data_IF_756482871171
#
_entry.id   IF_756482871171
#
_cell.length_a   1.000
_cell.length_b   1.000
_cell.length_c   1.000
_cell.angle_alpha   90.00
_cell.angle_beta   90.00
_cell.angle_gamma   90.00
#
_symmetry.space_group_name_H-M   'P 1'
#
loop_
_entity.id
_entity.type
_entity.pdbx_description
1 polymer ?
#
# COMPACT_ATOMS: atom_id res chain seq x y z
N UNK A 1 -19.08 -10.37 0.59
CA UNK A 1 -18.19 -8.68 0.40
C UNK A 1 -17.71 -9.06 2.07
N UNK A 2 -16.79 -8.53 2.83
CA UNK A 2 -16.41 -8.66 4.39
C UNK A 2 -16.75 -7.84 5.73
N UNK A 3 -17.68 -7.02 4.83
CA UNK A 3 -18.44 -6.49 5.57
C UNK A 3 -17.68 -5.52 6.39
N UNK A 4 -16.74 -5.28 5.92
CA UNK A 4 -15.79 -3.88 7.00
C UNK A 4 -16.07 -2.73 6.41
N UNK A 5 -15.69 -1.68 7.13
CA UNK A 5 -15.50 -0.27 6.53
C UNK A 5 -14.12 -0.24 5.40
N UNK A 6 -14.23 0.86 4.70
CA UNK A 6 -12.81 1.11 3.98
C UNK A 6 -12.55 2.14 4.27
N UNK A 7 -11.12 2.41 4.55
CA UNK A 7 -10.30 3.75 4.37
C UNK A 7 -9.24 3.66 3.47
N UNK A 8 -9.04 4.98 3.05
CA UNK A 8 -8.54 5.03 1.39
C UNK A 8 -7.53 6.43 1.88
N UNK A 9 -6.08 5.65 1.82
CA UNK A 9 -5.09 6.77 1.60
C UNK A 9 -5.02 7.61 0.45
N UNK A 10 -4.34 8.54 0.74
CA UNK A 10 -4.59 9.97 -0.99
C UNK A 10 -2.99 10.37 -1.01
N UNK A 11 -2.48 10.50 -2.08
CA UNK A 11 -1.51 11.48 -2.67
C UNK A 11 -1.48 12.63 -2.73
N UNK A 12 -2.36 13.19 -2.45
CA UNK A 12 -2.59 14.53 -2.14
C UNK A 12 -3.76 14.63 -1.00
N UNK A 13 -3.76 15.90 0.06
CA UNK A 13 -4.74 16.43 0.65
C UNK A 13 -5.73 16.90 -0.40
N UNK A 14 -7.17 16.85 0.28
CA UNK A 14 -8.46 17.71 -0.29
C UNK A 14 -9.17 18.59 1.14
N UNK A 15 -9.26 19.71 0.82
CA UNK A 15 -10.23 20.27 1.55
C UNK A 15 -11.33 19.42 2.27
N UNK A 16 -12.45 18.49 1.65
CA UNK A 16 -12.92 17.91 2.08
C UNK A 16 -12.70 16.74 3.42
N UNK A 17 -11.34 16.06 3.11
CA UNK A 17 -10.80 15.22 4.54
C UNK A 17 -10.52 16.24 5.82
N UNK A 18 -10.86 16.92 5.62
CA UNK A 18 -10.70 17.97 6.95
C UNK A 18 -9.25 18.08 7.84
N UNK A 19 -9.31 17.58 9.16
CA UNK A 19 -7.79 17.00 9.60
C UNK A 19 -7.38 15.70 9.13
N UNK A 20 -6.09 16.16 8.49
CA UNK A 20 -5.48 14.49 7.68
C UNK A 20 -4.04 14.38 8.15
N UNK A 21 -4.18 12.91 8.81
CA UNK A 21 -2.66 12.39 9.46
C UNK A 21 -1.91 12.29 7.74
N UNK A 22 -0.43 13.01 7.86
CA UNK A 22 0.55 12.79 6.58
C UNK A 22 2.03 11.99 7.01
N UNK A 23 1.80 11.35 6.32
CA UNK A 23 3.63 10.43 6.23
C UNK A 23 4.04 10.68 5.01
N UNK A 24 5.49 10.55 5.21
CA UNK A 24 6.53 10.78 4.38
C UNK A 24 7.30 9.75 4.18
N UNK A 25 7.32 9.33 2.41
CA UNK A 25 8.02 8.22 2.19
C UNK A 25 8.69 7.90 1.24
N UNK A 26 10.05 7.17 1.23
CA UNK A 26 10.64 7.07 0.13
C UNK A 26 10.13 6.50 -1.11
N UNK A 27 10.79 6.80 -2.34
CA UNK A 27 10.25 5.64 -3.52
C UNK A 27 11.51 5.30 -4.03
N UNK A 28 11.05 4.16 -4.76
CA UNK A 28 12.76 3.62 -5.66
C UNK A 28 13.54 4.64 -5.83
N UNK A 29 12.97 6.11 -6.36
CA UNK A 29 14.11 6.54 -7.14
C UNK A 29 14.83 7.85 -6.01
N UNK A 30 14.12 7.55 -4.82
CA UNK A 30 15.12 8.69 -3.73
C UNK A 30 13.88 9.53 -3.49
N UNK A 31 13.18 9.85 -4.66
CA UNK A 31 12.20 11.06 -4.35
C UNK A 31 11.09 10.29 -3.37
N UNK A 32 11.12 11.48 -2.40
CA UNK A 32 10.39 11.38 -1.42
C UNK A 32 8.89 11.83 -1.55
N UNK A 33 7.72 10.65 -0.90
CA UNK A 33 6.19 11.14 -1.40
C UNK A 33 5.81 11.34 -0.05
N UNK A 34 4.88 12.28 -0.22
CA UNK A 34 3.73 12.16 0.68
C UNK A 34 2.24 11.25 0.20
N UNK A 35 1.74 10.84 1.67
CA UNK A 35 0.47 10.33 2.11
C UNK A 35 -0.32 10.75 2.78
N UNK A 36 -1.60 10.47 2.37
CA UNK A 36 -2.51 11.55 3.69
C UNK A 36 -3.72 10.01 4.05
N UNK A 37 -4.36 10.50 4.93
CA UNK A 37 -5.96 9.95 5.51
C UNK A 37 -6.22 10.63 6.76
N UNK A 38 -7.51 11.34 5.63
CA UNK A 38 -8.36 12.00 6.73
C UNK A 38 -8.06 11.31 8.38
N UNK A 39 -8.09 12.02 9.77
CA UNK A 39 -8.49 11.36 11.06
C UNK A 39 -9.89 10.85 11.28
N UNK A 40 -10.96 10.99 10.25
CA UNK A 40 -12.02 10.56 10.29
C UNK A 40 -12.52 9.23 9.82
N UNK A 41 -11.17 8.67 9.17
CA UNK A 41 -11.22 6.81 8.35
C UNK A 41 -10.94 6.04 9.21
N UNK A 42 -9.94 6.46 10.35
CA UNK A 42 -9.64 4.97 10.54
C UNK A 42 -9.33 5.53 12.55
N UNK A 43 -9.92 4.98 13.54
CA UNK A 43 -9.74 4.88 15.04
C UNK A 43 -9.02 4.36 15.21
N UNK A 44 -8.13 5.02 16.42
CA UNK A 44 -7.39 4.46 17.01
C UNK A 44 -7.05 3.03 18.00
N UNK A 45 -5.96 2.65 17.38
CA UNK A 45 -5.90 0.94 17.99
C UNK A 45 -7.12 -0.44 17.08
N UNK A 46 -7.49 -0.05 16.03
CA UNK A 46 -8.10 -0.92 15.07
C UNK A 46 -7.22 -2.04 14.63
N UNK A 47 -7.60 -3.01 14.09
CA UNK A 47 -6.92 -4.25 13.05
C UNK A 47 -7.23 -3.73 11.80
N UNK A 48 -6.35 -3.68 10.73
CA UNK A 48 -6.19 -3.49 9.61
C UNK A 48 -5.72 -4.14 8.82
N UNK A 49 -6.53 -4.21 7.05
CA UNK A 49 -5.66 -5.12 6.33
C UNK A 49 -5.60 -4.06 5.57
N UNK A 50 -4.67 -4.18 4.85
CA UNK A 50 -4.03 -3.37 3.44
C UNK A 50 -4.12 -4.02 2.31
N UNK A 51 -4.19 -2.99 1.52
CA UNK A 51 -4.98 -3.92 -0.02
C UNK A 51 -4.07 -2.83 -1.24
N UNK A 52 -3.86 -3.41 -2.05
CA UNK A 52 -3.09 -2.50 -3.21
C UNK A 52 -3.42 -3.26 -4.04
N UNK A 53 -3.59 -2.88 -5.64
CA UNK A 53 -4.21 -3.27 -6.91
C UNK A 53 -2.49 -3.56 -7.50
N UNK A 54 -1.63 -2.99 -7.52
CA UNK A 54 -0.21 -3.15 -8.01
C UNK A 54 0.61 -2.76 -7.67
N UNK A 55 1.86 -3.83 -6.96
CA UNK A 55 3.19 -3.59 -6.38
C UNK A 55 4.11 -4.00 -7.28
N UNK A 56 5.29 -2.96 -7.78
CA UNK A 56 6.48 -3.01 -8.35
C UNK A 56 7.51 -2.71 -6.86
N UNK A 57 7.77 -2.20 -6.57
CA UNK A 57 8.83 -1.84 -5.35
C UNK A 57 8.48 -1.59 -3.96
N UNK A 58 7.15 -1.91 -3.87
CA UNK A 58 6.47 -2.15 -2.05
C UNK A 58 6.36 -0.52 -1.85
N UNK A 59 6.86 0.25 -2.29
CA UNK A 59 6.88 1.97 -1.45
C UNK A 59 5.11 2.03 -1.32
N UNK A 60 4.42 2.11 -1.97
CA UNK A 60 2.96 2.53 -1.44
C UNK A 60 2.65 1.76 -0.10
N UNK A 61 2.97 0.47 -0.35
CA UNK A 61 2.24 -0.03 1.02
C UNK A 61 3.26 -0.04 1.89
N UNK A 62 4.52 0.60 1.82
CA UNK A 62 5.06 1.00 3.06
C UNK A 62 4.89 2.15 3.17
N UNK A 63 4.60 3.39 2.92
CA UNK A 63 3.29 4.57 3.05
C UNK A 63 2.25 4.12 3.67
N UNK A 64 1.46 3.00 3.40
CA UNK A 64 0.29 2.91 4.25
C UNK A 64 0.86 1.97 5.61
N UNK A 65 1.98 1.25 5.79
CA UNK A 65 2.63 0.84 6.90
C UNK A 65 2.57 2.08 7.61
N UNK A 66 3.06 3.07 7.24
CA UNK A 66 3.48 4.03 8.24
C UNK A 66 2.01 5.04 8.47
N UNK A 67 0.83 5.22 7.34
CA UNK A 67 0.01 5.60 8.10
C UNK A 67 -0.57 4.66 9.06
N UNK A 68 -0.90 3.63 9.00
CA UNK A 68 -1.38 2.67 9.86
C UNK A 68 -0.46 2.55 11.60
N UNK A 69 0.69 2.89 11.52
CA UNK A 69 1.55 3.10 12.58
C UNK A 69 0.86 4.32 12.90
N UNK A 70 0.83 5.00 12.64
CA UNK A 70 0.38 6.78 13.08
C UNK A 70 -0.62 6.60 13.69
N UNK A 71 -2.10 5.86 13.35
CA UNK A 71 -2.92 5.50 14.06
C UNK A 71 -2.91 4.80 14.95
N UNK A 72 -1.83 3.95 15.17
CA UNK A 72 -1.60 2.91 15.99
C UNK A 72 -2.53 1.95 16.06
N UNK A 73 -2.71 1.27 14.66
CA UNK A 73 -3.54 0.44 14.06
C UNK A 73 -2.61 -0.87 14.02
N UNK A 74 -3.49 -1.72 14.19
CA UNK A 74 -2.82 -3.38 13.96
C UNK A 74 -2.98 -4.48 12.39
N UNK A 75 -1.86 -4.06 12.18
CA UNK A 75 -1.91 -4.47 10.48
C UNK A 75 -1.91 -6.24 10.49
N UNK A 76 -3.09 -6.31 10.45
CA UNK A 76 -3.35 -7.88 10.07
C UNK A 76 -2.80 -8.94 8.78
N UNK A 77 -2.64 -7.73 7.91
CA UNK A 77 -2.20 -8.93 6.55
C UNK A 77 -1.94 -7.68 5.47
N UNK A 78 -1.09 -7.30 4.48
CA UNK A 78 -1.45 -7.28 3.24
C UNK A 78 -1.85 -7.99 2.44
N UNK A 79 -2.79 -7.82 1.25
CA UNK A 79 -3.11 -8.31 -0.31
C UNK A 79 -2.79 -7.34 -1.43
N UNK A 80 -2.01 -7.95 -1.92
CA UNK A 80 -1.83 -7.38 -3.26
C UNK A 80 -2.59 -8.31 -4.36
N UNK A 81 -2.98 -7.50 -4.99
CA UNK A 81 -3.42 -8.08 -6.62
C UNK A 81 -2.69 -8.78 -7.25
N UNK A 82 -1.89 -7.99 -8.03
CA UNK A 82 -0.80 -7.80 -8.88
C UNK A 82 0.81 -7.68 -8.32
N UNK A 83 1.58 -8.37 -8.56
CA UNK A 83 3.14 -7.52 -8.05
C UNK A 83 3.81 -8.23 -8.61
N UNK A 84 4.95 -6.98 -9.31
CA UNK A 84 5.99 -7.53 -10.30
C UNK A 84 6.98 -8.20 -9.85
N UNK A 85 7.85 -9.07 -10.59
CA UNK A 85 8.75 -9.77 -9.82
C UNK A 85 10.21 -8.94 -10.38
N UNK A 86 9.96 -7.94 -10.58
CA UNK A 86 11.57 -6.51 -10.22
C UNK A 86 10.67 -5.43 -9.75
N UNK A 87 11.74 -5.07 -8.95
CA UNK A 87 12.81 -5.71 -8.45
C UNK A 87 12.48 -6.84 -6.94
N UNK A 88 13.36 -7.73 -7.09
CA UNK A 88 13.32 -8.61 -6.29
C UNK A 88 12.92 -8.42 -5.03
N UNK A 89 14.27 -7.54 -4.44
CA UNK A 89 13.74 -7.13 -2.77
C UNK A 89 12.72 -5.81 -3.02
N UNK A 90 11.82 -6.15 -2.04
CA UNK A 90 10.44 -4.76 -2.20
C UNK A 90 10.88 -3.91 -1.03
N UNK A 91 10.30 -2.97 -0.71
CA UNK A 91 10.58 -2.33 0.51
C UNK A 91 9.28 -2.95 1.63
N UNK A 92 8.57 -3.67 1.46
CA UNK A 92 7.57 -4.53 2.51
C UNK A 92 7.98 -5.84 2.17
N UNK A 93 8.64 -7.04 3.45
CA UNK A 93 8.43 -8.08 3.51
C UNK A 93 7.38 -9.23 3.34
N UNK A 94 6.79 -8.55 4.15
CA UNK A 94 5.02 -9.61 4.56
C UNK A 94 3.75 -8.91 3.91
N UNK A 95 3.73 -9.89 2.34
CA UNK A 95 2.60 -9.39 2.05
C UNK A 95 2.16 -11.18 1.29
N UNK A 96 0.86 -10.76 1.07
CA UNK A 96 0.10 -12.07 -0.01
C UNK A 96 -0.29 -11.66 -1.28
N UNK A 97 0.42 -11.70 -2.66
CA UNK A 97 -0.67 -11.68 -4.13
C UNK A 97 -0.87 -13.04 -4.21
N UNK A 98 -2.33 -12.37 -5.51
CA UNK A 98 -2.90 -13.23 -6.28
C UNK A 98 -1.94 -13.82 -7.63
N UNK A 99 -1.25 -12.82 -8.28
CA UNK A 99 -0.76 -13.07 -9.31
C UNK A 99 0.66 -11.99 -9.32
N UNK A 100 1.87 -12.91 -10.15
CA UNK A 100 2.99 -12.12 -10.26
C UNK A 100 3.18 -11.82 -11.70
N UNK A 101 3.69 -11.02 -12.00
CA UNK A 101 3.96 -10.52 -13.64
C UNK A 101 5.85 -10.40 -13.40
N UNK A 102 5.97 -10.91 -14.38
CA UNK A 102 7.56 -11.09 -15.05
C UNK A 102 7.72 -10.62 -16.27
N UNK A 103 9.01 -10.17 -15.73
CA UNK A 103 9.59 -8.99 -17.44
C UNK A 103 8.66 -7.73 -17.30
N UNK A 104 8.14 -6.73 -16.44
CA UNK A 104 7.60 -5.75 -17.05
C UNK A 104 8.02 -5.03 -18.25
N UNK A 105 9.23 -4.83 -18.15
CA UNK A 105 9.67 -3.47 -19.84
C UNK A 105 10.10 -4.76 -20.22
N UNK A 106 9.47 -6.11 -21.08
CA UNK A 106 9.51 -6.58 -22.17
C UNK A 106 8.05 -6.63 -22.57
N UNK A 107 8.19 -6.85 -24.36
CA UNK A 107 7.10 -6.83 -25.17
C UNK A 107 5.97 -7.52 -24.85
N UNK A 108 6.43 -8.58 -24.35
CA UNK A 108 5.16 -9.68 -23.84
C UNK A 108 5.74 -10.33 -22.40
N UNK A 109 5.09 -9.60 -21.63
CA UNK A 109 5.57 -9.58 -19.90
C UNK A 109 4.39 -10.99 -19.54
N UNK A 110 4.87 -11.64 -18.91
CA UNK A 110 4.10 -12.95 -18.53
C UNK A 110 3.51 -12.76 -17.00
N UNK A 111 2.44 -13.21 -16.86
CA UNK A 111 1.85 -13.45 -15.67
C UNK A 111 1.28 -14.32 -15.11
N UNK A 112 1.63 -15.28 -14.09
CA UNK A 112 1.13 -16.55 -13.40
C UNK A 112 0.36 -16.12 -12.37
N UNK A 113 0.40 -17.40 -11.08
CA UNK A 113 -0.48 -17.19 -9.90
C UNK A 113 1.02 -17.16 -8.98
N UNK A 114 0.52 -16.39 -7.87
CA UNK A 114 1.44 -15.90 -6.28
C UNK A 114 1.48 -17.31 -6.02
N UNK A 115 2.56 -17.83 -5.85
CA UNK A 115 3.36 -19.07 -4.91
C UNK A 115 3.19 -18.53 -3.21
#
# INVERSE_FOLDING_TARGET
>A
SMGIPLAVCRFRNRASDGSAVTVHYPTKNGEVRAMYMGTKQLERGKRVVIVDDFMRGGSTVAGMLLVAKEFGAEVAGTGIFLVSSDPRDKAVSSYKALLQLDGMDQRQPKVSLWE
#
